data_IF_654501921688
#
_entry.id   IF_654501921688
#
_cell.length_a   1.000
_cell.length_b   1.000
_cell.length_c   1.000
_cell.angle_alpha   90.00
_cell.angle_beta   90.00
_cell.angle_gamma   90.00
#
_symmetry.space_group_name_H-M   'P 1'
#
loop_
_entity.id
_entity.type
_entity.pdbx_description
1 polymer ?
#
# COMPACT_ATOMS: atom_id res chain seq x y z
N UNK A 1 15.42 0.29 1.94
CA UNK A 1 14.98 1.78 3.00
C UNK A 1 13.47 1.15 3.63
N UNK A 2 13.45 2.15 4.34
CA UNK A 2 11.70 2.56 4.99
C UNK A 2 10.93 2.47 4.36
N UNK A 3 9.73 2.37 4.79
CA UNK A 3 8.56 3.02 3.96
C UNK A 3 7.49 2.61 5.27
N UNK A 4 6.16 3.37 5.17
CA UNK A 4 5.37 2.79 5.89
C UNK A 4 4.10 2.59 4.81
N UNK A 5 3.29 1.52 5.02
CA UNK A 5 2.18 0.90 4.43
C UNK A 5 1.26 1.23 4.99
N UNK A 6 0.40 1.42 4.59
CA UNK A 6 -1.80 1.92 5.11
C UNK A 6 -2.14 0.83 4.61
N UNK A 7 -2.89 0.32 5.05
CA UNK A 7 -4.32 -0.87 4.76
C UNK A 7 -5.11 0.07 5.10
N UNK A 8 -6.21 0.08 4.83
CA UNK A 8 -7.56 0.36 5.10
C UNK A 8 -9.22 -0.46 4.47
N UNK A 9 -9.86 -0.51 5.43
CA UNK A 9 -11.52 -1.00 5.53
C UNK A 9 -10.70 -2.22 5.36
N UNK A 10 -11.37 -3.41 4.50
CA UNK A 10 -11.47 -4.43 4.54
C UNK A 10 -9.90 -5.44 4.45
N UNK A 11 -8.82 -4.45 3.73
CA UNK A 11 -7.37 -4.81 3.59
C UNK A 11 -6.90 -4.75 5.20
N UNK A 12 -7.33 -3.84 6.04
CA UNK A 12 -6.67 -3.89 7.43
C UNK A 12 -6.64 -5.26 7.96
N UNK A 13 -7.20 -6.48 7.32
CA UNK A 13 -7.40 -7.87 8.03
C UNK A 13 -5.53 -7.98 7.35
N UNK A 14 -5.18 -7.54 6.79
CA UNK A 14 -3.73 -8.61 5.75
C UNK A 14 -2.76 -7.77 6.49
N UNK A 15 -3.05 -6.67 7.70
CA UNK A 15 -1.96 -6.35 8.86
C UNK A 15 -2.03 -7.10 9.79
N UNK A 16 -0.85 -7.54 10.60
CA UNK A 16 -0.35 -7.83 11.81
C UNK A 16 -1.50 -7.56 12.93
N UNK A 17 -1.72 -8.48 13.67
CA UNK A 17 -3.07 -8.05 14.53
C UNK A 17 -2.58 -7.00 15.47
N UNK A 18 -1.67 -6.46 15.93
CA UNK A 18 -1.06 -5.57 16.57
C UNK A 18 -0.80 -4.65 15.88
N UNK A 19 -1.10 -4.16 14.68
CA UNK A 19 -1.16 -2.70 13.61
C UNK A 19 -1.79 -2.55 13.41
N UNK A 20 -3.63 -3.58 13.36
CA UNK A 20 -4.64 -3.50 12.47
C UNK A 20 -5.76 -2.33 13.27
N UNK A 21 -5.61 -1.39 14.67
CA UNK A 21 -6.32 -0.87 14.88
C UNK A 21 -5.31 0.72 14.19
N UNK A 22 -4.06 0.73 14.11
CA UNK A 22 -3.23 1.84 14.06
C UNK A 22 -3.38 1.85 12.24
N UNK A 23 -3.74 0.73 11.52
CA UNK A 23 -3.89 0.64 10.36
C UNK A 23 -2.29 1.32 9.27
N UNK A 24 -1.35 0.83 10.03
CA UNK A 24 -0.42 0.75 9.36
C UNK A 24 1.13 0.34 10.36
N UNK A 25 1.40 -0.14 9.08
CA UNK A 25 2.70 -1.29 9.28
C UNK A 25 3.89 -0.20 8.96
N UNK A 26 5.29 -0.13 9.44
CA UNK A 26 7.20 -0.22 8.51
C UNK A 26 7.27 -1.08 8.08
N UNK A 27 8.02 -1.31 6.54
CA UNK A 27 8.16 -2.04 5.24
C UNK A 27 9.16 -2.23 5.32
N UNK A 28 10.90 -2.71 5.28
CA UNK A 28 11.98 -2.70 4.64
C UNK A 28 11.66 -2.92 3.01
N UNK A 29 11.97 -2.30 2.75
CA UNK A 29 12.23 -2.63 0.67
C UNK A 29 13.14 -2.37 0.52
N UNK A 30 12.95 -3.15 -0.47
CA UNK A 30 14.52 -3.22 -1.61
C UNK A 30 14.50 -1.29 -2.11
N UNK A 31 15.47 -0.85 -2.18
CA UNK A 31 15.97 0.54 -2.84
C UNK A 31 15.53 0.55 -4.23
N UNK A 32 15.05 1.72 -4.51
CA UNK A 32 14.23 1.29 -5.92
C UNK A 32 12.72 1.09 -6.44
N UNK A 33 12.69 -0.30 -5.39
CA UNK A 33 10.83 -0.99 -5.32
C UNK A 33 9.89 -0.07 -5.22
N UNK A 34 9.11 -0.33 -6.47
CA UNK A 34 8.27 0.18 -7.01
C UNK A 34 6.87 0.01 -6.01
N UNK A 35 5.58 0.74 -6.43
CA UNK A 35 4.50 0.73 -5.93
C UNK A 35 3.88 -0.57 -5.92
N UNK A 36 4.26 -0.77 -7.23
CA UNK A 36 3.39 -2.33 -7.81
C UNK A 36 4.44 -3.74 -6.81
N UNK A 37 5.44 -3.68 -6.63
CA UNK A 37 6.64 -4.44 -6.12
C UNK A 37 6.07 -4.76 -4.60
N UNK A 38 5.68 -3.69 -4.08
CA UNK A 38 4.97 -3.98 -2.66
C UNK A 38 4.14 -4.12 -2.46
N UNK A 39 2.89 -3.70 -3.59
CA UNK A 39 1.53 -4.59 -3.27
C UNK A 39 1.75 -5.91 -3.46
N UNK A 40 2.24 -6.95 -4.73
CA UNK A 40 2.91 -7.98 -4.86
C UNK A 40 3.13 -8.55 -3.80
N UNK A 41 4.40 -8.06 -2.96
CA UNK A 41 5.14 -9.03 -1.75
C UNK A 41 4.30 -8.88 -0.47
N UNK A 42 3.19 -7.86 -0.52
CA UNK A 42 2.38 -8.14 0.33
C UNK A 42 1.62 -9.04 0.42
N UNK A 43 1.22 -9.78 -1.11
CA UNK A 43 0.04 -10.42 -1.33
C UNK A 43 -1.43 -10.04 -1.48
N UNK A 44 -1.23 -8.73 -1.87
CA UNK A 44 -2.45 -7.59 -1.47
C UNK A 44 -3.15 -8.01 -3.53
N UNK A 45 -4.21 -8.40 -3.44
CA UNK A 45 -4.58 -8.63 -4.99
C UNK A 45 -4.72 -7.33 -6.17
N UNK A 46 -4.04 -6.97 -7.10
CA UNK A 46 -3.84 -5.58 -7.59
C UNK A 46 -5.70 -4.85 -7.82
N UNK A 47 -6.44 -5.64 -7.88
CA UNK A 47 -8.18 -5.64 -8.31
C UNK A 47 -8.67 -5.27 -6.85
N UNK A 48 -8.12 -5.88 -5.88
CA UNK A 48 -8.54 -5.01 -4.42
C UNK A 48 -7.32 -3.92 -4.05
N UNK A 49 -7.08 -3.41 -5.15
CA UNK A 49 -6.06 -2.08 -4.83
C UNK A 49 -6.87 -1.06 -5.89
N UNK A 50 -8.17 0.04 -4.87
CA UNK A 50 -8.42 0.52 -5.59
C UNK A 50 -8.08 1.75 -5.71
N UNK A 51 -8.07 2.61 -4.52
CA UNK A 51 -7.60 3.97 -3.89
C UNK A 51 -5.65 3.54 -3.58
N UNK A 52 -5.03 4.40 -4.54
CA UNK A 52 -3.27 3.87 -4.21
C UNK A 52 -2.83 5.37 -3.85
N UNK A 53 -2.39 5.58 -2.99
CA UNK A 53 -1.47 7.07 -2.19
C UNK A 53 -0.63 6.60 -2.33
N UNK A 54 0.39 7.59 -2.82
CA UNK A 54 2.04 7.98 -1.98
C UNK A 54 1.93 9.45 -1.60
N UNK A 55 2.04 9.50 -0.31
CA UNK A 55 1.91 10.37 0.71
C UNK A 55 0.84 11.47 0.10
N UNK A 56 -0.03 11.05 0.16
CA UNK A 56 -1.34 11.64 -0.15
C UNK A 56 -1.39 11.76 -1.83
N UNK A 57 -0.79 11.74 -2.59
CA UNK A 57 -0.44 11.78 -3.83
C UNK A 57 -1.04 10.37 -4.75
N UNK A 58 -2.31 10.68 -5.81
CA UNK A 58 -2.56 9.09 -6.37
C UNK A 58 -1.65 9.04 -7.38
N UNK A 59 -2.06 7.61 -7.15
CA UNK A 59 -1.08 6.54 -8.17
C UNK A 59 -1.86 5.31 -8.90
N UNK A 60 -2.11 6.25 -9.94
CA UNK A 60 -2.91 5.41 -11.06
C UNK A 60 -3.09 3.84 -11.86
N UNK A 61 -3.62 3.22 -11.74
CA UNK A 61 -3.12 1.54 -11.70
C UNK A 61 -1.90 1.41 -12.68
N UNK A 62 -1.76 2.26 -13.95
CA UNK A 62 -1.10 2.09 -15.26
C UNK A 62 0.46 2.20 -14.83
N UNK A 63 0.83 3.08 -13.15
CA UNK A 63 1.95 4.33 -13.12
C UNK A 63 2.49 3.01 -11.84
N UNK A 64 1.74 2.39 -11.43
CA UNK A 64 2.31 1.57 -10.05
C UNK A 64 3.63 0.46 -10.80
N UNK A 65 3.65 0.33 -12.00
CA UNK A 65 5.12 -0.40 -12.44
C UNK A 65 5.77 0.70 -12.48
N UNK A 66 5.84 1.98 -12.75
CA UNK A 66 7.05 2.54 -12.56
C UNK A 66 7.14 3.85 -11.83
N UNK A 67 5.95 3.99 -10.50
CA UNK A 67 6.13 4.91 -9.13
C UNK A 67 7.48 4.55 -8.33
N UNK A 68 8.59 4.30 -8.34
CA UNK A 68 9.89 4.05 -7.24
C UNK A 68 9.01 4.17 -5.95
N UNK A 69 9.33 4.00 -5.09
CA UNK A 69 9.08 4.61 -3.86
C UNK A 69 10.66 4.83 -3.30
N UNK A 70 10.35 6.29 -2.27
CA UNK A 70 11.45 6.76 -1.46
C UNK A 70 11.37 6.08 0.40
N UNK A 71 12.26 6.50 0.64
CA UNK A 71 12.49 6.64 2.05
C UNK A 71 11.66 7.30 3.04
N UNK A 72 11.34 6.87 3.99
CA UNK A 72 10.11 7.29 4.93
C UNK A 72 8.34 7.67 4.51
N UNK A 73 8.10 7.33 2.79
CA UNK A 73 7.25 7.84 2.23
C UNK A 73 6.25 6.88 3.02
N UNK A 74 4.63 7.58 2.74
CA UNK A 74 3.55 6.21 3.08
C UNK A 74 2.84 6.55 2.07
N UNK A 75 2.76 4.72 1.33
CA UNK A 75 2.01 4.15 0.85
C UNK A 75 0.57 3.95 1.39
N UNK A 76 -0.32 4.48 0.90
CA UNK A 76 -1.65 3.76 1.76
C UNK A 76 -2.60 3.16 0.31
N UNK A 77 -3.76 2.25 0.58
CA UNK A 77 -4.52 1.50 -0.10
C UNK A 77 -5.60 1.28 0.54
N UNK A 78 -6.73 1.79 -0.10
CA UNK A 78 -7.86 1.09 -0.46
C UNK A 78 -8.30 0.42 -0.67
N UNK A 79 -9.48 -0.81 -0.55
CA UNK A 79 -10.22 -1.73 -1.42
C UNK A 79 -11.58 -0.89 -1.91
N UNK A 80 -11.89 -1.60 -3.50
CA UNK A 80 -12.54 -0.70 -3.56
C UNK A 80 -13.71 -0.77 -2.53
N UNK A 81 -14.73 0.28 -2.64
CA UNK A 81 -15.71 0.75 -1.60
C UNK A 81 -17.11 -0.80 -1.90
N UNK A 82 -17.23 -1.23 -1.04
CA UNK A 82 -18.74 -2.17 -1.09
C UNK A 82 -19.31 -1.09 -0.54
N UNK A 83 -19.97 -0.61 -1.70
CA UNK A 83 -21.41 -0.26 -1.79
C UNK A 83 -22.32 -0.33 -0.97
N UNK A 84 -22.92 -0.23 0.40
CA UNK A 84 -24.03 -0.46 0.86
C UNK A 84 -25.72 0.39 -0.14
#
# INVERSE_FOLDING_TARGET
MRIALKLFASLTERLPPESRARHRVELEVEEGATVLDVIRRQGIPEAQCFLVLVDGAWVAPQDRAARVLSEDQALAIWPPVAGG
#
